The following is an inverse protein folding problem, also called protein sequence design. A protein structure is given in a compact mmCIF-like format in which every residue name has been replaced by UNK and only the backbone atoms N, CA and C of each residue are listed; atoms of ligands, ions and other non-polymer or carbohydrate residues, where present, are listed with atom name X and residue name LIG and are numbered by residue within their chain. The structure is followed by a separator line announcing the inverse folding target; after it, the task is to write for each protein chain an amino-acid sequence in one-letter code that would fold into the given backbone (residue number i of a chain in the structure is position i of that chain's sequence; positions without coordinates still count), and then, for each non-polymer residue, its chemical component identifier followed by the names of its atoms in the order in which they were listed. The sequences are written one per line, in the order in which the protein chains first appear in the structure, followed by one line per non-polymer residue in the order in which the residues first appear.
data_IF_486160896079
#
_entry.id   IF_486160896079
#
_cell.length_a   1.000
_cell.length_b   1.000
_cell.length_c   1.000
_cell.angle_alpha   90.00
_cell.angle_beta   90.00
_cell.angle_gamma   90.00
#
_symmetry.space_group_name_H-M   'P 1'
#
loop_
_entity.id
_entity.type
_entity.pdbx_description
1 polymer ?
#
# COMPACT_ATOMS: atom_id res chain seq x y z
N UNK A 1 2.92 1.84 8.13
CA UNK A 1 3.00 2.07 6.66
C UNK A 1 3.62 1.01 6.60
N UNK A 2 4.47 0.63 6.21
CA UNK A 2 5.15 -0.82 5.61
C UNK A 2 4.80 -1.79 6.30
N UNK A 3 4.97 -2.01 7.44
CA UNK A 3 4.01 -3.31 8.30
C UNK A 3 2.41 -3.37 7.84
N UNK A 4 1.82 -2.77 7.36
CA UNK A 4 0.70 -2.34 6.92
C UNK A 4 0.43 -2.83 5.85
N UNK A 5 1.63 -2.20 4.64
CA UNK A 5 1.41 -2.34 3.02
C UNK A 5 2.05 -3.93 2.68
N UNK A 6 3.04 -4.12 4.06
CA UNK A 6 3.63 -5.99 4.09
C UNK A 6 2.22 -6.86 4.07
N UNK A 7 1.41 -6.74 4.86
CA UNK A 7 0.72 -7.46 5.33
C UNK A 7 0.05 -7.55 4.44
N UNK A 8 -0.89 -6.22 3.58
CA UNK A 8 -1.97 -6.28 2.65
C UNK A 8 -1.50 -7.28 1.15
N UNK A 9 -0.23 -6.72 1.34
CA UNK A 9 0.64 -6.83 -0.52
C UNK A 9 0.70 -9.13 0.21
N UNK A 10 1.13 -9.76 1.39
CA UNK A 10 1.47 -10.90 1.35
C UNK A 10 0.16 -11.89 1.37
N UNK A 11 -1.26 -11.06 1.65
CA UNK A 11 -2.38 -11.61 1.76
C UNK A 11 -2.69 -11.74 0.19
N UNK A 12 -2.77 -10.49 -0.51
CA UNK A 12 -3.24 -10.22 -1.96
C UNK A 12 -2.10 -11.16 -2.94
N UNK A 13 -1.46 -10.82 -2.71
CA UNK A 13 -0.24 -12.03 -3.99
C UNK A 13 -0.39 -13.33 -3.23
N UNK A 14 -0.71 -13.97 -1.62
CA UNK A 14 -1.31 -15.03 -1.45
C UNK A 14 -2.51 -15.65 -2.45
N UNK A 15 -3.61 -15.15 -2.34
CA UNK A 15 -4.61 -15.35 -2.71
C UNK A 15 -4.50 -15.49 -4.33
N UNK A 16 -3.46 -14.70 -5.07
CA UNK A 16 -3.26 -15.08 -6.75
C UNK A 16 -2.78 -16.22 -6.69
N UNK A 17 -1.65 -15.74 -6.17
CA UNK A 17 -0.62 -17.45 -6.14
C UNK A 17 -1.55 -18.13 -6.55
N UNK A 18 -2.23 -18.43 -5.50
CA UNK A 18 -3.43 -19.77 -5.31
C UNK A 18 -4.16 -19.83 -6.33
N UNK A 19 -4.38 -19.25 -7.07
CA UNK A 19 -5.46 -18.74 -8.46
C UNK A 19 -4.75 -19.34 -9.31
N UNK A 20 -3.49 -18.69 -9.69
CA UNK A 20 -2.76 -18.98 -11.09
C UNK A 20 -2.19 -20.41 -10.81
N UNK A 21 -1.79 -21.07 -9.40
CA UNK A 21 -1.49 -22.66 -9.81
C UNK A 21 -2.76 -23.48 -9.86
N UNK A 22 -3.79 -23.14 -9.21
CA UNK A 22 -5.23 -23.48 -9.95
C UNK A 22 -4.96 -23.75 -11.65
N UNK A 23 -5.09 -22.30 -11.75
CA UNK A 23 -5.25 -22.57 -13.91
C UNK A 23 -3.37 -23.28 -14.16
N UNK A 24 -2.71 -22.82 -13.71
CA UNK A 24 -1.78 -24.22 -13.83
C UNK A 24 -1.94 -25.78 -13.68
N UNK A 25 -2.64 -26.01 -12.99
CA UNK A 25 -2.95 -27.42 -12.03
C UNK A 25 -4.08 -27.85 -13.30
N UNK A 26 -4.59 -27.23 -13.47
CA UNK A 26 -5.94 -27.14 -14.95
C UNK A 26 -5.46 -27.42 -16.43
N UNK A 27 -3.93 -27.31 -16.56
CA UNK A 27 -3.21 -27.28 -17.67
C UNK A 27 -3.55 -25.83 -18.92
N UNK A 28 -4.34 -24.81 -18.66
CA UNK A 28 -4.69 -23.54 -19.06
C UNK A 28 -3.18 -22.64 -19.00
N UNK A 29 -2.03 -22.88 -17.68
CA UNK A 29 -0.88 -21.99 -17.90
C UNK A 29 -0.29 -23.06 -17.64
N UNK A 30 1.30 -22.69 -17.98
CA UNK A 30 2.56 -23.29 -18.03
C UNK A 30 3.65 -22.98 -16.76
N UNK A 31 3.64 -23.92 -15.55
CA UNK A 31 4.09 -23.62 -14.49
C UNK A 31 5.01 -23.08 -14.43
N UNK A 32 6.09 -23.52 -15.83
CA UNK A 32 7.05 -22.55 -15.96
C UNK A 32 7.02 -21.02 -15.75
N UNK A 33 6.03 -20.44 -16.16
CA UNK A 33 5.55 -19.37 -16.56
C UNK A 33 4.54 -18.40 -15.62
N UNK A 34 4.66 -19.33 -14.52
CA UNK A 34 3.96 -18.50 -13.49
C UNK A 34 4.95 -17.64 -12.42
N UNK A 35 5.75 -18.18 -12.65
CA UNK A 35 6.57 -17.29 -11.39
C UNK A 35 7.11 -15.84 -12.27
N UNK A 36 7.14 -15.98 -13.99
CA UNK A 36 7.56 -14.89 -14.61
C UNK A 36 6.38 -13.92 -14.48
N UNK A 37 4.84 -14.73 -14.68
CA UNK A 37 3.56 -13.74 -14.73
C UNK A 37 3.47 -12.93 -13.67
N UNK A 38 3.57 -13.71 -12.17
CA UNK A 38 3.79 -13.06 -11.02
C UNK A 38 4.72 -11.76 -10.71
N UNK A 39 6.56 -11.54 -11.06
CA UNK A 39 6.74 -11.22 -11.02
C UNK A 39 6.49 -9.63 -12.10
N UNK A 40 5.63 -10.01 -12.91
CA UNK A 40 5.51 -8.50 -13.82
C UNK A 40 4.40 -8.15 -13.99
N UNK A 41 3.42 -8.78 -12.65
CA UNK A 41 2.13 -7.91 -12.15
C UNK A 41 2.58 -7.61 -10.71
N UNK A 42 3.99 -8.04 -9.84
CA UNK A 42 4.00 -7.26 -8.87
C UNK A 42 4.44 -6.23 -8.46
N UNK A 43 5.03 -5.44 -9.68
CA UNK A 43 4.88 -3.78 -9.76
C UNK A 43 3.35 -2.68 -9.27
N UNK A 44 2.74 -3.66 -10.28
CA UNK A 44 0.99 -3.14 -10.53
C UNK A 44 0.36 -3.37 -9.27
N UNK A 45 0.60 -4.56 -8.33
CA UNK A 45 0.25 -4.80 -7.36
C UNK A 45 0.98 -3.45 -6.32
N UNK A 46 2.32 -3.43 -6.12
CA UNK A 46 2.59 -2.85 -4.95
C UNK A 46 2.13 -1.64 -5.50
N UNK A 47 2.10 -0.75 -6.45
CA UNK A 47 1.29 0.72 -6.63
C UNK A 47 -0.11 1.19 -6.33
N UNK A 48 -0.96 -0.24 -5.88
CA UNK A 48 -2.03 -0.15 -5.69
C UNK A 48 -1.92 -0.32 -4.06
N UNK A 49 -0.85 -1.45 -3.59
CA UNK A 49 -1.31 -1.67 -2.13
C UNK A 49 -0.52 -0.60 -1.55
N UNK A 50 0.58 0.45 -2.07
CA UNK A 50 1.41 1.54 -1.20
C UNK A 50 0.13 2.60 -0.34
N UNK A 51 -0.84 3.14 -1.40
CA UNK A 51 -1.41 4.44 -1.22
C UNK A 51 -2.31 3.83 0.02
N UNK A 52 -2.95 2.91 -0.15
CA UNK A 52 -4.19 1.70 0.64
C UNK A 52 -3.18 1.40 1.92
N UNK A 53 -1.77 0.85 1.94
CA UNK A 53 -1.12 0.75 3.10
C UNK A 53 -1.13 2.42 3.88
N UNK A 54 -0.90 3.53 3.39
CA UNK A 54 -0.38 4.89 3.83
C UNK A 54 -1.62 4.92 4.28
N UNK A 55 -2.88 4.87 3.57
CA UNK A 55 -4.09 5.68 4.38
C UNK A 55 -4.57 4.63 5.48
N UNK A 56 -4.55 3.54 5.61
CA UNK A 56 -4.72 2.66 6.79
C UNK A 56 -3.59 2.83 8.03
N UNK A 57 -2.18 2.81 7.46
CA UNK A 57 -1.49 3.69 8.48
C UNK A 57 -1.82 4.71 9.36
N UNK A 58 -1.97 5.78 8.76
CA UNK A 58 -2.34 7.05 9.37
C UNK A 58 -4.04 6.87 10.14
N UNK A 59 -5.09 5.89 9.80
CA UNK A 59 -5.98 5.81 10.27
C UNK A 59 -5.75 5.23 11.54
N UNK A 60 -5.30 3.90 11.32
CA UNK A 60 -4.47 3.21 13.14
C UNK A 60 -3.54 4.17 13.81
N UNK A 61 -2.62 4.74 13.28
CA UNK A 61 -2.21 5.83 14.23
C UNK A 61 -2.63 7.57 14.89
N UNK A 62 -3.59 7.49 14.04
CA UNK A 62 -4.35 8.52 14.52
C UNK A 62 -5.43 8.01 15.29
N UNK A 63 -6.12 6.61 14.98
CA UNK A 63 -6.74 6.07 16.20
C UNK A 63 -6.43 5.57 17.25
N UNK A 64 -5.17 5.21 17.55
CA UNK A 64 -3.87 5.28 18.48
C UNK A 64 -4.14 6.43 19.22
N UNK A 65 -3.89 7.48 18.80
CA UNK A 65 -3.48 8.78 19.15
C UNK A 65 -4.84 9.22 20.11
N UNK A 66 -6.04 8.91 19.36
CA UNK A 66 -7.23 9.32 20.10
C UNK A 66 -7.29 8.43 20.77
N UNK A 67 -7.27 7.09 20.86
CA UNK A 67 -7.56 5.97 22.45
C UNK A 67 -6.62 6.55 23.25
N UNK A 68 -5.55 6.91 23.17
CA UNK A 68 -4.36 7.29 24.21
C UNK A 68 -4.91 9.12 24.62
N UNK A 69 -6.06 9.34 24.07
CA UNK A 69 -5.92 10.99 24.08
C UNK A 69 -4.59 12.25 23.90
N UNK A 70 -3.67 11.64 23.41
CA UNK A 70 -2.60 12.11 22.86
C UNK A 70 -3.51 13.35 21.67
N UNK A 71 -4.38 13.13 20.91
CA UNK A 71 -5.01 14.46 19.95
C UNK A 71 -5.82 14.65 20.85
N UNK A 72 -6.02 14.95 21.90
CA UNK A 72 -7.45 16.02 22.94
C UNK A 72 -5.92 17.05 23.64
N UNK A 73 -4.62 16.24 24.12
CA UNK A 73 -3.45 16.96 24.54
C UNK A 73 -3.19 18.03 23.24
N UNK A 74 -2.73 17.50 22.48
CA UNK A 74 -2.34 18.30 20.99
C UNK A 74 -3.27 18.89 21.03
N UNK A 75 -4.79 19.57 20.57
CA UNK A 75 -5.74 20.67 20.75
C UNK A 75 -5.67 20.96 21.30
N UNK A 76 -5.59 20.75 22.54
CA UNK A 76 -5.67 22.06 24.20
C UNK A 76 -4.58 22.85 23.84
N UNK A 77 -3.11 22.18 23.51
CA UNK A 77 -2.31 23.17 23.24
C UNK A 77 -1.88 24.20 22.20
N UNK A 78 -3.42 23.92 21.68
CA UNK A 78 -3.45 25.12 20.53
C UNK A 78 -3.00 24.25 18.99
N UNK A 79 -2.68 23.24 19.02
CA UNK A 79 -2.31 22.93 17.64
C UNK A 79 -3.55 22.38 16.86
N UNK A 80 -3.97 23.22 15.48
CA UNK A 80 -4.80 23.26 14.79
C UNK A 80 -5.50 22.18 13.57
N UNK A 81 -6.56 21.59 13.42
CA UNK A 81 -6.43 20.11 12.80
C UNK A 81 -5.81 20.31 10.94
N UNK A 82 -6.00 21.86 10.84
CA UNK A 82 -5.21 22.30 9.79
C UNK A 82 -3.49 22.39 9.70
N UNK A 83 -3.00 22.16 10.90
CA UNK A 83 -1.42 21.81 11.00
C UNK A 83 -1.15 20.18 11.09
N UNK A 84 -1.76 19.37 11.57
CA UNK A 84 -2.15 18.08 11.49
C UNK A 84 -2.34 17.54 9.96
N UNK A 85 -3.00 18.18 9.32
CA UNK A 85 -3.77 17.72 8.12
C UNK A 85 -2.55 18.21 7.20
N UNK A 86 -1.93 19.25 7.19
CA UNK A 86 -0.49 19.79 6.52
C UNK A 86 0.35 18.55 6.66
N UNK A 87 0.74 18.39 8.56
CA UNK A 87 2.39 17.47 8.50
C UNK A 87 1.89 15.60 7.85
N UNK A 88 0.43 15.65 8.01
CA UNK A 88 0.20 14.22 6.82
C UNK A 88 0.62 14.16 5.20
N UNK A 89 -0.02 15.54 4.53
CA UNK A 89 -0.04 15.76 3.80
C UNK A 89 1.46 15.97 3.35
N UNK A 90 2.30 16.33 4.16
CA UNK A 90 3.76 16.59 3.84
C UNK A 90 4.49 15.19 3.88
N UNK A 91 3.88 14.22 4.79
CA UNK A 91 4.42 13.07 5.43
C UNK A 91 3.80 12.20 3.67
N UNK A 92 2.94 12.33 3.11
CA UNK A 92 2.53 11.75 1.63
C UNK A 92 2.96 11.31 0.37
N UNK A 93 4.19 12.87 0.16
CA UNK A 93 5.13 13.73 -0.58
C UNK A 93 5.94 11.70 -1.06
N UNK A 94 6.70 11.21 -0.02
CA UNK A 94 7.48 9.95 -0.22
C UNK A 94 6.57 9.13 -0.88
N UNK A 95 5.58 8.87 -0.61
CA UNK A 95 4.56 7.74 -1.18
C UNK A 95 3.94 7.96 -2.32
N UNK A 96 3.50 9.38 -2.18
CA UNK A 96 3.63 9.87 -3.95
C UNK A 96 4.69 10.07 -5.05
N UNK A 97 5.69 10.11 -4.60
CA UNK A 97 6.62 10.10 -5.48
C UNK A 97 6.88 8.34 -5.72
N UNK A 98 7.37 7.82 -4.94
CA UNK A 98 7.19 5.82 -5.39
C UNK A 98 5.97 5.71 -6.42
N UNK A 99 5.07 6.54 -6.19
CA UNK A 99 4.09 5.40 -6.82
C UNK A 99 3.80 6.11 -7.84
N UNK A 100 4.28 7.43 -8.33
CA UNK A 100 4.44 7.83 -9.54
C UNK A 100 5.63 7.38 -10.51
N UNK A 101 6.70 6.90 -9.76
CA UNK A 101 7.67 6.28 -10.45
C UNK A 101 7.18 5.18 -10.75
N UNK A 102 7.04 4.24 -10.23
CA UNK A 102 6.25 3.45 -10.48
C UNK A 102 5.74 3.02 -11.38
N UNK A 103 4.53 4.18 -11.36
CA UNK A 103 3.51 4.34 -12.81
C UNK A 103 4.06 4.60 -14.14
N UNK A 104 4.71 5.79 -13.92
CA UNK A 104 5.65 6.08 -14.99
C UNK A 104 6.35 5.04 -15.63
N UNK A 105 7.21 3.99 -14.91
CA UNK A 105 7.92 2.64 -15.17
C UNK A 105 7.34 1.60 -15.79
N UNK A 106 5.93 1.62 -15.53
CA UNK A 106 4.73 0.71 -16.07
C UNK A 106 4.40 1.02 -17.22
N UNK A 107 3.87 2.38 -17.20
CA UNK A 107 3.44 3.64 -18.68
C UNK A 107 4.29 4.33 -19.60
N UNK A 108 5.42 3.61 -19.62
CA UNK A 108 6.58 4.34 -20.65
C UNK A 108 6.18 3.36 -21.96
N UNK A 109 5.12 3.31 -22.17
CA UNK A 109 5.16 2.02 -23.57
C UNK A 109 3.29 1.64 -24.03
N UNK A 110 2.75 2.12 -23.74
CA UNK A 110 1.19 2.04 -24.24
C UNK A 110 1.09 3.47 -25.49
#
# INVERSE_FOLDING_TARGET
MLAVSGILLLVFMSGRFIKYLAEAAAGELAGDVLFQIMAYRFPGFLELILPLGFFIGILLAYGRMYLESEMTVLFACGVSDKQLLMKTLLGSIPVMLVVGAMSSMCLPGA
#
